data_IF_482218346871
#
_entry.id   IF_482218346871
#
_cell.length_a   1.000
_cell.length_b   1.000
_cell.length_c   1.000
_cell.angle_alpha   90.00
_cell.angle_beta   90.00
_cell.angle_gamma   90.00
#
_symmetry.space_group_name_H-M   'P 1'
#
loop_
_entity.id
_entity.type
_entity.pdbx_description
1 polymer ?
#
# COMPACT_ATOMS: atom_id res chain seq x y z
N UNK A 1 34.42 29.87 -38.34
CA UNK A 1 34.92 29.13 -37.67
C UNK A 1 34.52 28.96 -36.38
N UNK A 2 33.17 28.87 -36.14
CA UNK A 2 32.23 28.53 -35.40
C UNK A 2 32.06 26.98 -34.32
N UNK A 3 32.45 27.02 -33.29
CA UNK A 3 32.22 25.59 -32.71
C UNK A 3 30.84 25.58 -32.44
N UNK A 4 30.65 24.14 -33.01
CA UNK A 4 29.48 23.34 -32.99
C UNK A 4 29.18 22.95 -31.34
N UNK A 5 27.79 23.46 -31.10
CA UNK A 5 27.48 22.95 -29.94
C UNK A 5 27.38 21.40 -29.08
N UNK A 6 27.67 21.15 -27.95
CA UNK A 6 27.28 20.40 -27.44
C UNK A 6 26.17 20.11 -26.82
N UNK A 7 25.23 19.14 -27.68
CA UNK A 7 23.83 19.26 -27.56
C UNK A 7 23.73 18.61 -26.22
N UNK A 8 22.43 18.63 -25.18
CA UNK A 8 22.53 18.04 -24.24
C UNK A 8 21.68 17.08 -24.33
N UNK A 9 22.13 15.74 -24.19
CA UNK A 9 21.37 14.69 -24.08
C UNK A 9 20.73 14.96 -22.33
N UNK A 10 19.52 15.92 -22.26
CA UNK A 10 18.25 15.96 -21.60
C UNK A 10 18.17 14.28 -21.07
N UNK A 11 18.46 13.84 -20.06
CA UNK A 11 17.33 12.63 -19.37
C UNK A 11 16.07 12.80 -19.47
N UNK A 12 15.55 12.38 -20.29
CA UNK A 12 13.35 12.48 -20.18
C UNK A 12 13.48 11.48 -18.61
N UNK A 13 13.07 12.75 -17.93
CA UNK A 13 12.35 11.89 -16.72
C UNK A 13 11.14 11.57 -16.54
N UNK A 14 10.32 10.36 -17.09
CA UNK A 14 8.92 10.12 -17.46
C UNK A 14 8.37 10.82 -16.53
N UNK A 15 7.18 11.73 -17.32
CA UNK A 15 6.04 12.51 -16.83
C UNK A 15 5.12 11.18 -16.48
N UNK A 16 4.33 10.24 -15.41
CA UNK A 16 3.45 9.72 -15.37
C UNK A 16 2.49 10.57 -15.36
N UNK A 17 1.50 11.03 -15.91
CA UNK A 17 0.28 11.40 -16.11
C UNK A 17 -0.11 11.34 -14.66
N UNK A 18 -0.57 12.90 -13.83
CA UNK A 18 -0.80 13.40 -12.85
C UNK A 18 -2.45 12.35 -12.98
N UNK A 19 -3.18 11.43 -13.12
CA UNK A 19 -4.97 11.09 -13.15
C UNK A 19 -5.30 11.96 -12.07
N UNK A 20 -6.31 12.50 -12.26
CA UNK A 20 -6.90 13.91 -11.66
C UNK A 20 -7.32 12.97 -10.72
N UNK A 21 -7.26 13.46 -9.33
CA UNK A 21 -7.72 13.38 -7.78
C UNK A 21 -8.89 14.43 -7.87
N UNK A 22 -9.87 13.79 -6.79
CA UNK A 22 -10.63 14.70 -6.39
C UNK A 22 -11.12 14.44 -4.82
N UNK A 23 -10.95 15.44 -4.14
CA UNK A 23 -11.09 15.28 -2.89
C UNK A 23 -12.76 15.56 -2.64
N UNK A 24 -13.46 14.95 -2.10
CA UNK A 24 -14.62 14.69 -1.42
C UNK A 24 -14.92 14.64 -0.21
N UNK A 25 -16.42 14.71 0.76
CA UNK A 25 -16.75 14.11 1.80
C UNK A 25 -17.28 13.04 1.71
N UNK A 26 -17.07 11.94 2.31
CA UNK A 26 -17.68 10.46 2.26
C UNK A 26 -18.05 10.35 4.07
N UNK A 27 -19.71 9.49 3.69
CA UNK A 27 -19.48 8.52 4.92
C UNK A 27 -18.44 7.31 5.24
N UNK A 28 -18.28 6.88 6.71
CA UNK A 28 -17.04 5.99 6.72
C UNK A 28 -17.81 4.75 6.53
N UNK A 29 -18.71 4.19 6.37
CA UNK A 29 -19.97 3.26 6.64
C UNK A 29 -19.92 3.12 4.86
N UNK A 30 -19.73 3.57 3.61
CA UNK A 30 -19.93 3.60 2.45
C UNK A 30 -18.12 3.06 1.95
N UNK A 31 -17.10 3.43 2.43
CA UNK A 31 -15.89 2.81 2.40
C UNK A 31 -15.71 1.21 2.60
N UNK A 32 -15.02 0.55 1.48
CA UNK A 32 -14.94 -0.96 1.67
C UNK A 32 -13.60 -1.08 2.01
N UNK A 33 -13.15 -1.70 3.24
CA UNK A 33 -11.85 -2.21 3.70
C UNK A 33 -12.11 -3.71 3.10
N UNK A 34 -10.58 -3.67 1.75
CA UNK A 34 -10.61 -4.94 1.51
C UNK A 34 -8.88 -5.50 2.03
N UNK A 35 -9.19 -6.48 3.11
CA UNK A 35 -8.00 -6.99 3.70
C UNK A 35 -7.24 -7.90 2.50
N UNK A 36 -7.66 -7.94 1.47
CA UNK A 36 -6.36 -8.48 0.45
C UNK A 36 -5.98 -8.11 -0.44
N UNK A 37 -6.36 -6.67 -0.50
CA UNK A 37 -5.27 -4.83 -0.94
C UNK A 37 -4.63 -4.64 -0.21
N UNK A 38 -4.64 -4.74 1.06
CA UNK A 38 -4.03 -4.61 2.24
C UNK A 38 -2.31 -4.80 2.51
N UNK A 39 -1.81 -4.42 2.75
CA UNK A 39 -0.15 -4.75 2.14
C UNK A 39 0.75 -5.62 3.58
N UNK A 40 -0.47 -5.01 4.60
CA UNK A 40 0.26 -5.36 5.87
C UNK A 40 -0.22 -6.62 6.95
N UNK A 41 0.32 -7.23 7.39
CA UNK A 41 -0.18 -8.25 7.86
C UNK A 41 -1.37 -8.13 8.76
N UNK A 42 -0.93 -7.40 9.68
CA UNK A 42 -1.75 -6.83 10.94
C UNK A 42 -1.91 -5.12 11.16
N UNK A 43 -3.26 -4.89 11.69
CA UNK A 43 -3.33 -3.39 12.13
C UNK A 43 -2.85 -3.51 13.14
N UNK A 44 -2.02 -2.36 13.43
CA UNK A 44 -0.96 -1.73 14.90
C UNK A 44 -2.29 -0.91 15.39
N UNK A 45 -2.53 -1.58 16.33
CA UNK A 45 -3.58 -0.89 17.49
C UNK A 45 -3.06 0.28 18.33
N UNK A 46 -1.86 0.19 18.91
CA UNK A 46 -0.78 1.16 19.11
C UNK A 46 -0.99 2.58 18.24
N UNK A 47 -0.68 2.30 16.77
CA UNK A 47 -0.52 3.38 15.92
C UNK A 47 -2.06 4.36 15.47
N UNK A 48 -3.41 3.24 15.66
CA UNK A 48 -4.79 3.35 15.65
C UNK A 48 -5.06 4.58 16.92
N UNK A 49 -4.47 4.17 18.42
CA UNK A 49 -4.78 4.82 19.37
C UNK A 49 -4.01 6.05 19.69
N UNK A 50 -2.57 6.36 18.99
CA UNK A 50 -2.32 7.21 19.35
C UNK A 50 -2.79 8.77 17.90
N UNK A 51 -3.23 8.14 16.56
CA UNK A 51 -3.76 8.26 16.01
C UNK A 51 -5.28 9.50 16.24
N UNK A 52 -6.15 8.56 17.43
CA UNK A 52 -7.23 8.50 18.08
C UNK A 52 -6.83 10.02 18.63
N UNK A 53 -5.68 9.75 19.31
CA UNK A 53 -5.62 11.38 20.38
C UNK A 53 -5.06 12.23 19.99
N UNK A 54 -4.20 12.46 18.52
CA UNK A 54 -4.57 13.25 17.88
C UNK A 54 -5.61 13.62 17.19
N UNK A 55 -6.31 13.33 16.88
CA UNK A 55 -7.85 13.46 15.97
C UNK A 55 -8.35 14.11 17.40
N UNK A 56 -8.52 13.59 18.83
CA UNK A 56 -8.72 14.68 19.93
C UNK A 56 -8.48 15.61 20.21
N UNK A 57 -7.34 15.50 20.10
CA UNK A 57 -6.81 16.64 19.87
C UNK A 57 -7.06 17.57 19.04
N UNK A 58 -7.67 17.64 17.95
CA UNK A 58 -8.05 18.79 16.85
C UNK A 58 -7.12 18.80 15.75
N UNK A 59 -6.05 17.91 16.00
CA UNK A 59 -5.31 17.92 14.87
C UNK A 59 -5.65 17.28 13.29
N UNK A 60 -5.47 18.06 12.19
CA UNK A 60 -6.13 17.74 10.72
C UNK A 60 -5.15 16.63 10.21
N UNK A 61 -5.59 15.46 9.99
CA UNK A 61 -4.97 14.60 9.37
C UNK A 61 -5.21 14.47 7.94
N UNK A 62 -4.05 13.85 7.26
CA UNK A 62 -4.25 13.68 5.67
C UNK A 62 -5.53 13.17 5.82
N UNK A 63 -6.19 13.43 4.18
CA UNK A 63 -7.16 12.48 3.30
C UNK A 63 -6.35 11.19 2.93
N UNK A 64 -8.17 10.08 3.44
CA UNK A 64 -7.73 8.52 2.97
C UNK A 64 -7.75 8.98 1.26
N UNK A 65 -6.86 7.74 1.07
CA UNK A 65 -6.93 7.66 -0.18
C UNK A 65 -8.11 5.99 -0.56
N UNK A 66 -8.57 6.35 -1.84
CA UNK A 66 -9.83 5.67 -1.95
C UNK A 66 -10.03 5.48 -3.59
N UNK A 67 -10.13 4.65 -4.11
CA UNK A 67 -10.85 3.78 -5.31
C UNK A 67 -11.98 4.85 -5.41
N UNK A 68 -12.17 5.55 -7.09
CA UNK A 68 -13.41 6.12 -6.92
C UNK A 68 -14.71 5.02 -7.41
N UNK A 69 -14.24 3.64 -7.95
CA UNK A 69 -15.09 3.25 -8.66
C UNK A 69 -15.50 2.08 -8.04
N UNK A 70 -14.66 1.60 -7.10
CA UNK A 70 -15.12 0.37 -6.08
C UNK A 70 -15.37 0.85 -4.33
N UNK A 71 -14.79 1.97 -4.28
CA UNK A 71 -14.68 2.75 -2.76
C UNK A 71 -13.82 1.94 -1.80
N UNK A 72 -13.62 1.24 -2.27
CA UNK A 72 -12.13 0.55 -2.13
C UNK A 72 -11.31 1.57 -1.21
N UNK A 73 -10.94 1.63 0.17
CA UNK A 73 -9.78 2.12 1.07
C UNK A 73 -8.22 2.11 0.15
N UNK A 74 -7.16 2.22 -0.47
CA UNK A 74 -5.64 1.87 -0.83
C UNK A 74 -5.08 2.49 -0.09
N UNK A 75 -5.01 3.68 0.79
CA UNK A 75 -4.34 3.95 1.85
C UNK A 75 -5.13 4.77 2.95
N UNK A 76 -4.55 4.94 4.30
CA UNK A 76 -5.12 5.38 5.34
C UNK A 76 -6.11 4.56 5.92
N UNK A 77 -5.71 2.85 6.12
CA UNK A 77 -6.29 1.96 6.96
C UNK A 77 -6.59 2.05 8.37
N UNK A 78 -5.55 2.29 8.79
CA UNK A 78 -5.26 3.02 10.22
C UNK A 78 -5.76 4.45 10.72
N UNK A 79 -5.87 5.39 9.95
CA UNK A 79 -6.65 6.72 9.87
C UNK A 79 -7.91 6.28 9.75
N UNK A 80 -8.81 5.41 8.86
CA UNK A 80 -10.16 4.58 9.14
C UNK A 80 -10.70 3.89 9.93
N UNK A 81 -9.76 3.49 10.61
CA UNK A 81 -10.13 2.64 11.61
C UNK A 81 -10.39 3.87 12.96
N UNK A 82 -9.05 4.82 13.26
CA UNK A 82 -9.36 5.91 14.34
C UNK A 82 -10.28 6.93 14.09
N UNK A 83 -10.81 7.48 12.92
CA UNK A 83 -12.03 7.74 12.44
C UNK A 83 -13.20 6.90 12.71
N UNK A 84 -13.19 5.97 13.13
CA UNK A 84 -14.80 4.65 13.26
C UNK A 84 -14.70 4.81 15.01
N UNK A 85 -13.04 4.84 15.40
CA UNK A 85 -13.25 5.44 16.81
C UNK A 85 -13.82 6.75 17.43
N UNK A 86 -13.37 7.94 16.99
CA UNK A 86 -13.61 8.89 17.13
C UNK A 86 -15.26 9.97 16.78
N UNK A 87 -15.36 9.44 15.69
CA UNK A 87 -16.87 9.68 14.93
C UNK A 87 -17.79 8.91 15.06
N UNK A 88 -19.00 9.29 15.45
CA UNK A 88 -20.43 8.35 15.38
C UNK A 88 -20.54 7.64 14.10
N UNK A 89 -21.04 6.23 13.92
CA UNK A 89 -21.41 5.66 13.03
C UNK A 89 -22.55 6.64 11.99
N UNK A 90 -21.90 7.23 11.05
CA UNK A 90 -22.02 8.13 10.00
C UNK A 90 -21.27 9.80 9.94
N UNK A 91 -20.13 9.45 10.43
CA UNK A 91 -18.73 10.46 10.50
C UNK A 91 -18.27 10.91 8.96
N UNK A 92 -19.18 11.73 8.90
CA UNK A 92 -17.94 12.22 7.29
C UNK A 92 -16.83 12.22 7.03
N UNK A 93 -15.68 11.68 6.43
CA UNK A 93 -14.65 12.40 6.31
C UNK A 93 -14.44 12.74 5.06
N UNK A 94 -12.86 12.90 4.94
CA UNK A 94 -12.17 13.60 3.61
C UNK A 94 -11.24 12.38 3.25
N UNK A 95 -12.01 12.86 1.98
CA UNK A 95 -11.50 11.25 1.04
C UNK A 95 -10.64 11.60 -0.86
N UNK A 96 -9.32 11.48 -1.00
CA UNK A 96 -8.78 11.12 -1.77
C UNK A 96 -9.61 10.26 -2.81
N UNK A 97 -10.27 10.46 -3.81
CA UNK A 97 -11.18 10.03 -4.85
C UNK A 97 -9.56 9.96 -6.17
N UNK A 98 -9.19 8.74 -6.31
CA UNK A 98 -8.30 8.24 -7.56
C UNK A 98 -8.61 7.24 -8.15
N UNK A 99 -8.73 7.39 -10.03
CA UNK A 99 -9.15 6.72 -10.75
C UNK A 99 -7.81 5.63 -11.31
N UNK A 100 -8.50 3.92 -10.53
CA UNK A 100 -7.39 3.06 -11.22
C UNK A 100 -8.23 1.83 -12.15
N UNK A 101 -7.38 1.62 -13.04
CA UNK A 101 -8.07 0.55 -14.38
C UNK A 101 -8.63 -0.87 -13.78
N UNK A 102 -7.30 -1.40 -13.25
CA UNK A 102 -7.10 -2.14 -12.47
C UNK A 102 -7.02 -2.63 -11.11
N UNK A 103 -7.62 -3.89 -10.46
CA UNK A 103 -6.99 -3.92 -9.22
C UNK A 103 -5.81 -4.56 -8.61
N UNK A 104 -4.91 -4.51 -9.95
CA UNK A 104 -2.90 -4.71 -10.06
C UNK A 104 -2.77 -3.24 -10.52
N UNK A 105 -3.82 -2.16 -10.79
CA UNK A 105 -2.39 -1.00 -10.42
C UNK A 105 -3.11 -0.25 -9.00
N UNK A 106 -4.12 -0.70 -8.58
CA UNK A 106 -4.59 -0.01 -7.32
C UNK A 106 -3.83 -0.93 -6.02
N UNK A 107 -3.78 -2.26 -5.98
CA UNK A 107 -2.25 -2.87 -5.41
C UNK A 107 -0.99 -2.01 -5.22
N UNK A 108 -0.68 -1.57 -6.25
CA UNK A 108 0.68 -1.36 -6.95
C UNK A 108 0.72 -0.05 -5.95
N UNK A 109 0.03 0.75 -6.15
CA UNK A 109 -0.34 2.51 -5.41
C UNK A 109 -0.39 2.30 -4.07
N UNK A 110 -1.08 1.34 -4.03
CA UNK A 110 -1.11 0.79 -2.15
C UNK A 110 0.35 0.71 -1.63
N UNK A 111 0.90 0.00 -2.70
CA UNK A 111 2.44 -0.43 -2.08
C UNK A 111 3.50 0.67 -2.10
N UNK A 112 3.25 1.33 -3.25
CA UNK A 112 4.04 2.56 -3.28
C UNK A 112 3.78 3.67 -2.08
N UNK A 113 2.39 3.95 -1.65
CA UNK A 113 2.15 5.23 -1.06
C UNK A 113 2.90 4.24 0.40
N UNK A 114 2.70 3.35 0.71
CA UNK A 114 2.79 2.80 2.22
C UNK A 114 4.64 2.62 2.14
N UNK A 115 4.97 2.63 1.08
CA UNK A 115 6.79 2.72 1.03
C UNK A 115 7.30 4.33 0.75
N UNK A 116 6.42 4.91 0.47
CA UNK A 116 7.16 6.61 0.39
C UNK A 116 6.63 6.80 2.12
N UNK A 117 5.26 6.89 2.34
CA UNK A 117 4.48 7.79 3.21
C UNK A 117 4.62 7.00 4.79
N UNK A 118 4.43 5.42 4.70
CA UNK A 118 4.31 4.61 5.97
C UNK A 118 5.74 3.96 6.42
N UNK A 119 5.39 3.77 7.78
CA UNK A 119 6.11 3.09 8.84
C UNK A 119 6.88 1.99 7.90
N UNK A 120 8.14 1.85 7.67
CA UNK A 120 9.17 0.67 6.84
C UNK A 120 7.68 -0.47 6.90
N UNK A 121 7.90 -1.20 6.07
CA UNK A 121 6.91 -2.23 5.76
C UNK A 121 7.35 -3.43 6.50
N UNK A 122 7.38 -4.34 7.24
CA UNK A 122 8.30 -5.59 7.64
C UNK A 122 8.59 -6.50 6.66
N UNK A 123 9.59 -7.11 6.82
CA UNK A 123 10.38 -8.31 6.06
C UNK A 123 9.15 -9.27 5.68
N UNK A 124 8.33 -9.60 6.91
CA UNK A 124 7.09 -10.35 6.37
C UNK A 124 5.89 -9.40 5.54
N UNK A 125 5.80 -8.37 5.77
CA UNK A 125 4.70 -7.90 4.84
C UNK A 125 5.29 -7.79 3.41
N UNK A 126 6.19 -7.46 3.19
CA UNK A 126 7.17 -7.41 2.43
C UNK A 126 7.07 -8.49 1.24
N UNK A 127 7.03 -9.59 2.17
CA UNK A 127 6.98 -11.23 1.28
C UNK A 127 5.79 -11.56 0.77
N UNK A 128 4.50 -11.49 1.59
CA UNK A 128 3.01 -11.47 2.10
C UNK A 128 2.50 -9.96 0.81
N UNK A 129 3.18 -9.05 0.52
CA UNK A 129 2.76 -8.00 -0.64
C UNK A 129 3.40 -8.70 -2.32
N UNK A 130 4.59 -9.71 -2.19
CA UNK A 130 5.14 -10.42 -3.35
C UNK A 130 3.86 -11.28 -3.49
N UNK A 131 3.61 -11.91 -2.69
CA UNK A 131 2.79 -13.54 -2.58
C UNK A 131 1.20 -12.40 -3.39
N UNK A 132 0.62 -11.88 -2.44
CA UNK A 132 -0.62 -10.81 -2.94
C UNK A 132 -0.90 -10.44 -4.33
N UNK A 133 0.89 -9.67 -4.63
CA UNK A 133 0.98 -8.97 -6.07
C UNK A 133 0.53 -10.15 -7.18
N UNK A 134 1.46 -11.24 -7.09
CA UNK A 134 1.47 -11.91 -7.67
C UNK A 134 -0.07 -12.94 -8.17
N UNK A 135 -1.16 -12.68 -7.12
CA UNK A 135 -2.40 -13.34 -7.24
C UNK A 135 -3.17 -12.21 -8.14
N UNK A 136 -2.64 -10.84 -8.02
CA UNK A 136 -3.51 -10.34 -8.40
C UNK A 136 -3.04 -10.04 -10.27
N UNK A 137 -1.92 -10.82 -10.67
CA UNK A 137 -1.23 -11.02 -12.19
C UNK A 137 -0.57 -9.87 -12.46
N UNK A 138 0.64 -9.39 -11.21
CA UNK A 138 1.45 -8.55 -11.50
C UNK A 138 2.79 -9.04 -11.27
N UNK A 139 3.71 -9.08 -12.14
CA UNK A 139 4.69 -9.27 -12.36
C UNK A 139 6.29 -8.69 -10.90
N UNK A 140 6.74 -10.07 -10.56
CA UNK A 140 7.88 -9.55 -9.55
C UNK A 140 8.47 -8.15 -9.20
N UNK A 141 8.99 -7.83 -10.50
CA UNK A 141 9.46 -6.06 -11.37
C UNK A 141 8.58 -5.37 -10.74
N UNK A 142 7.46 -4.95 -10.72
CA UNK A 142 6.11 -4.39 -10.47
C UNK A 142 6.09 -4.17 -9.20
N UNK A 143 6.16 -5.26 -8.77
CA UNK A 143 5.83 -5.24 -7.25
C UNK A 143 7.28 -4.84 -6.77
N UNK A 144 8.32 -5.35 -6.46
CA UNK A 144 9.51 -4.94 -6.28
C UNK A 144 9.67 -3.86 -6.73
N UNK A 145 9.85 -2.90 -7.79
CA UNK A 145 9.95 -1.28 -8.09
C UNK A 145 8.85 -0.56 -6.89
N UNK A 146 8.01 -1.10 -6.79
CA UNK A 146 6.73 -0.35 -5.75
C UNK A 146 7.27 -0.29 -4.63
N UNK A 147 7.89 -1.51 -3.96
CA UNK A 147 8.42 -1.58 -2.72
C UNK A 147 9.82 -1.33 -2.81
N UNK A 148 10.32 -0.37 -3.47
CA UNK A 148 11.97 0.01 -3.69
C UNK A 148 12.67 -1.21 -3.46
N UNK A 149 12.57 -2.38 -3.96
CA UNK A 149 13.69 -3.78 -3.55
C UNK A 149 14.23 -4.14 -5.07
N UNK A 150 15.14 -4.19 -4.91
CA UNK A 150 15.75 -5.54 -6.06
C UNK A 150 14.59 -6.41 -6.14
N UNK A 151 14.90 -7.36 -7.57
CA UNK A 151 14.12 -8.32 -7.89
C UNK A 151 14.93 -9.55 -6.97
N UNK A 152 16.26 -9.42 -6.82
CA UNK A 152 17.09 -10.36 -6.25
C UNK A 152 16.38 -10.45 -4.44
N UNK A 153 16.54 -9.14 -4.07
CA UNK A 153 15.93 -9.44 -2.88
C UNK A 153 14.89 -9.45 -2.44
N UNK A 154 13.58 -9.25 -3.29
CA UNK A 154 12.56 -9.60 -3.37
C UNK A 154 12.20 -11.33 -3.41
N UNK A 155 12.70 -11.83 -4.54
CA UNK A 155 13.13 -13.18 -4.60
C UNK A 155 13.66 -13.73 -3.43
N UNK A 156 14.78 -13.43 -2.76
CA UNK A 156 15.06 -13.56 -1.74
C UNK A 156 14.18 -13.64 -0.12
N UNK A 157 13.51 -12.83 -0.19
CA UNK A 157 12.23 -12.73 0.75
C UNK A 157 11.46 -14.01 1.05
N UNK A 158 10.38 -13.92 -0.47
CA UNK A 158 9.66 -15.07 -0.55
C UNK A 158 10.79 -16.26 -0.34
N UNK A 159 11.87 -16.69 -0.81
CA UNK A 159 12.65 -18.04 -1.02
C UNK A 159 13.01 -18.33 0.49
N UNK A 160 13.11 -16.95 1.15
CA UNK A 160 13.60 -17.38 2.74
C UNK A 160 12.41 -17.68 3.92
N UNK A 161 11.08 -17.55 3.24
CA UNK A 161 9.77 -17.33 4.09
C UNK A 161 8.61 -17.74 3.80
N UNK A 162 8.80 -18.80 2.69
CA UNK A 162 7.35 -19.59 2.06
C UNK A 162 7.37 -21.23 2.92
N UNK A 163 7.00 -21.51 3.67
CA UNK A 163 6.71 -22.92 4.46
C UNK A 163 5.18 -23.29 3.47
N UNK A 164 5.59 -24.40 2.77
CA UNK A 164 4.20 -24.93 2.27
C UNK A 164 3.30 -25.78 3.40
N UNK A 165 2.01 -25.20 3.48
CA UNK A 165 1.15 -26.02 4.56
C UNK A 165 1.14 -27.35 3.97
N UNK A 166 -0.01 -28.30 4.78
CA UNK A 166 -0.44 -29.53 4.92
C UNK A 166 -0.91 -29.73 3.39
N UNK A 167 -1.99 -28.61 3.34
CA UNK A 167 -2.93 -28.84 2.02
C UNK A 167 -1.87 -28.05 1.02
N UNK A 168 -0.88 -27.99 0.56
CA UNK A 168 0.21 -27.75 -0.57
C UNK A 168 0.30 -26.30 -0.43
N UNK A 169 -0.69 -24.99 -0.09
CA UNK A 169 -0.66 -23.87 -0.04
C UNK A 169 1.28 -23.41 0.51
N UNK A 170 1.10 -22.01 -0.40
CA UNK A 170 2.71 -21.92 0.56
C UNK A 170 1.86 -20.37 1.27
N UNK A 171 2.43 -20.37 2.32
CA UNK A 171 2.35 -19.50 3.94
C UNK A 171 3.90 -18.81 4.09
N UNK A 172 3.43 -17.91 4.27
CA UNK A 172 4.59 -16.61 4.66
C UNK A 172 5.02 -17.10 5.48
N UNK A 173 6.23 -17.47 6.61
CA UNK A 173 6.22 -17.10 7.93
C UNK A 173 7.24 -16.14 8.30
N UNK A 174 6.52 -16.26 9.71
CA UNK A 174 7.87 -14.52 10.56
C UNK A 174 8.84 -15.50 10.45
N UNK A 175 10.12 -14.73 11.08
CA UNK A 175 11.12 -14.84 11.44
C UNK A 175 11.37 -16.15 11.99
N UNK A 176 11.12 -15.79 13.35
CA UNK A 176 10.72 -16.71 14.45
C UNK A 176 10.27 -18.17 14.16
N UNK A 177 9.41 -18.34 13.50
CA UNK A 177 8.22 -19.82 12.83
C UNK A 177 9.57 -20.44 11.69
N UNK A 178 10.22 -19.88 11.62
CA UNK A 178 11.25 -20.44 10.50
C UNK A 178 11.69 -22.21 10.65
N UNK A 179 11.93 -21.92 11.81
CA UNK A 179 12.25 -23.54 12.19
C UNK A 179 10.76 -24.60 11.82
N UNK A 180 9.48 -24.34 12.00
CA UNK A 180 8.75 -25.35 11.45
C UNK A 180 8.54 -25.84 9.94
N UNK A 181 10.09 -24.94 8.83
CA UNK A 181 9.72 -25.44 7.68
C UNK A 181 10.06 -27.01 7.21
N UNK A 182 9.10 -27.59 8.32
CA UNK A 182 9.43 -28.99 8.20
C UNK A 182 7.87 -29.93 7.95
#
# INVERSE_FOLDING_TARGET
MGRRGLDGTGLECTGTERKGFTMESIELTELVLDWGLYPRTSLDTTNVRMIVQALEAGETMPPLIVDRTTKKIVDGFHRYHAYLTVLPDNGEVEVEFRDYESTGELFTESLRLNARHGRSLTPLDRANALQRGEEFGLTVEQISGALALTVERATALTKSRSATTPSGEPLMLKHTLKHLRG
#
